data_IF_822546538627
#
_entry.id   IF_822546538627
#
_cell.length_a   1.000
_cell.length_b   1.000
_cell.length_c   1.000
_cell.angle_alpha   90.00
_cell.angle_beta   90.00
_cell.angle_gamma   90.00
#
_symmetry.space_group_name_H-M   'P 1'
#
loop_
_entity.id
_entity.type
_entity.pdbx_description
1 polymer ?
2 non-polymer ?
3 non-polymer ?
4 non-polymer ?
5 non-polymer ?
6 water ?
#
# COMPACT_ATOMS: atom_id res chain seq x y z
N UNK A 13 -19.16 4.27 -17.82
CA UNK A 13 -20.03 4.54 -16.68
C UNK A 13 -19.26 4.54 -15.38
N UNK A 14 -19.88 4.03 -14.32
CA UNK A 14 -19.24 4.03 -13.02
C UNK A 14 -18.21 2.90 -12.92
N UNK A 15 -17.28 3.07 -12.00
CA UNK A 15 -16.26 2.05 -11.76
C UNK A 15 -16.91 0.75 -11.27
N UNK A 16 -16.44 -0.37 -11.81
CA UNK A 16 -16.90 -1.69 -11.40
C UNK A 16 -15.84 -2.29 -10.49
N UNK A 17 -16.11 -2.49 -9.20
CA UNK A 17 -15.08 -3.01 -8.29
C UNK A 17 -14.66 -4.41 -8.69
N UNK A 18 -13.36 -4.67 -8.78
CA UNK A 18 -12.88 -6.02 -9.05
C UNK A 18 -13.27 -6.97 -7.93
N UNK A 19 -13.19 -8.27 -8.17
CA UNK A 19 -13.48 -9.23 -7.09
C UNK A 19 -12.50 -9.11 -5.94
N UNK A 20 -12.94 -9.52 -4.77
CA UNK A 20 -12.12 -9.40 -3.57
C UNK A 20 -11.01 -10.44 -3.56
N UNK A 21 -9.83 -10.03 -3.11
CA UNK A 21 -8.70 -10.93 -2.94
C UNK A 21 -8.92 -11.77 -1.68
N UNK A 22 -8.13 -12.84 -1.51
CA UNK A 22 -8.32 -13.69 -0.33
C UNK A 22 -7.96 -12.95 0.96
N UNK A 23 -8.76 -13.22 2.00
CA UNK A 23 -8.48 -12.73 3.35
C UNK A 23 -8.30 -13.94 4.25
N UNK A 24 -7.17 -13.97 4.96
CA UNK A 24 -6.86 -15.07 5.87
C UNK A 24 -6.91 -14.57 7.31
N UNK A 25 -7.50 -15.39 8.18
CA UNK A 25 -7.61 -15.10 9.61
C UNK A 25 -6.92 -16.24 10.35
N UNK A 26 -5.59 -16.23 10.42
CA UNK A 26 -4.88 -17.36 11.01
C UNK A 26 -5.16 -17.50 12.50
N UNK A 27 -5.22 -18.75 12.96
CA UNK A 27 -5.27 -19.02 14.39
C UNK A 27 -3.94 -18.62 15.03
N UNK A 28 -3.91 -18.64 16.36
CA UNK A 28 -2.66 -18.35 17.06
C UNK A 28 -1.57 -19.36 16.68
N UNK A 29 -1.96 -20.61 16.41
CA UNK A 29 -0.98 -21.59 15.97
C UNK A 29 -0.44 -21.26 14.59
N UNK A 30 -1.33 -20.94 13.65
CA UNK A 30 -0.91 -20.60 12.30
C UNK A 30 -0.12 -19.28 12.27
N UNK A 31 -0.38 -18.40 13.23
CA UNK A 31 0.26 -17.08 13.28
C UNK A 31 1.65 -17.12 13.88
N UNK A 32 2.23 -18.31 14.08
CA UNK A 32 3.48 -18.40 14.83
C UNK A 32 4.64 -17.77 14.08
N UNK A 33 4.69 -17.93 12.75
CA UNK A 33 5.74 -17.29 11.98
C UNK A 33 5.25 -17.02 10.57
N UNK A 34 5.55 -15.84 10.02
CA UNK A 34 4.92 -15.45 8.74
C UNK A 34 5.38 -16.27 7.55
N UNK A 35 6.67 -16.62 7.48
CA UNK A 35 7.19 -17.28 6.28
C UNK A 35 6.54 -18.63 6.06
N UNK A 36 6.37 -19.41 7.12
CA UNK A 36 5.70 -20.72 6.96
C UNK A 36 4.23 -20.53 6.62
N UNK A 37 3.59 -19.50 7.18
CA UNK A 37 2.19 -19.25 6.87
C UNK A 37 2.02 -18.79 5.43
N UNK A 38 2.87 -17.86 4.99
CA UNK A 38 2.81 -17.39 3.60
C UNK A 38 3.11 -18.53 2.64
N UNK A 39 4.02 -19.43 3.03
CA UNK A 39 4.29 -20.58 2.20
C UNK A 39 3.11 -21.52 2.07
N UNK A 40 2.28 -21.61 3.12
CA UNK A 40 1.12 -22.50 3.08
C UNK A 40 -0.02 -21.91 2.27
N UNK A 41 -0.27 -20.60 2.39
CA UNK A 41 -1.33 -19.96 1.62
C UNK A 41 -0.94 -19.69 0.17
N UNK A 42 0.33 -19.91 -0.17
CA UNK A 42 0.82 -19.59 -1.50
C UNK A 42 0.03 -20.22 -2.66
N UNK A 43 -0.41 -21.49 -2.60
CA UNK A 43 -1.18 -22.03 -3.73
C UNK A 43 -2.39 -21.19 -4.13
N UNK A 44 -3.06 -20.56 -3.17
CA UNK A 44 -4.19 -19.68 -3.50
C UNK A 44 -3.73 -18.25 -3.74
N UNK A 45 -2.92 -17.70 -2.83
CA UNK A 45 -2.60 -16.28 -2.87
C UNK A 45 -1.75 -15.92 -4.08
N UNK A 46 -0.88 -16.80 -4.55
CA UNK A 46 -0.09 -16.47 -5.73
C UNK A 46 -0.95 -16.43 -7.00
N UNK A 47 -2.15 -17.00 -6.95
CA UNK A 47 -3.09 -16.91 -8.07
C UNK A 47 -3.92 -15.64 -8.05
N UNK A 48 -3.85 -14.86 -6.98
CA UNK A 48 -4.53 -13.57 -6.90
C UNK A 48 -3.55 -12.41 -6.80
N UNK A 49 -2.25 -12.68 -6.69
CA UNK A 49 -1.25 -11.62 -6.58
C UNK A 49 -1.10 -11.02 -5.22
N UNK A 50 -2.20 -10.59 -4.61
CA UNK A 50 -2.18 -10.01 -3.27
C UNK A 50 -3.14 -10.79 -2.39
N UNK A 51 -2.92 -10.68 -1.09
CA UNK A 51 -3.84 -11.25 -0.11
C UNK A 51 -3.78 -10.41 1.15
N UNK A 52 -4.80 -10.55 1.98
CA UNK A 52 -4.92 -9.83 3.24
C UNK A 52 -4.87 -10.83 4.39
N UNK A 53 -4.18 -10.45 5.46
CA UNK A 53 -4.01 -11.30 6.62
C UNK A 53 -4.43 -10.51 7.85
N UNK A 54 -5.46 -11.02 8.55
CA UNK A 54 -5.92 -10.40 9.78
C UNK A 54 -5.32 -11.14 10.97
N UNK A 55 -4.49 -10.50 11.78
CA UNK A 55 -3.95 -11.18 12.96
C UNK A 55 -5.04 -11.51 13.95
N UNK A 56 -4.78 -12.40 14.90
CA UNK A 56 -5.77 -12.65 15.96
C UNK A 56 -6.15 -11.36 16.67
N UNK A 57 -7.37 -11.37 17.24
CA UNK A 57 -7.96 -10.13 17.76
C UNK A 57 -7.07 -9.48 18.81
N UNK A 58 -6.42 -10.28 19.65
CA UNK A 58 -5.62 -9.72 20.74
C UNK A 58 -4.21 -9.31 20.32
N UNK A 59 -3.84 -9.49 19.05
CA UNK A 59 -2.52 -9.04 18.57
C UNK A 59 -2.64 -7.57 18.18
N UNK A 60 -2.22 -6.69 19.07
CA UNK A 60 -2.33 -5.25 18.87
C UNK A 60 -1.02 -4.59 19.26
N UNK A 61 -0.14 -4.34 18.29
CA UNK A 61 1.13 -3.69 18.60
C UNK A 61 0.93 -2.22 18.89
N UNK A 62 1.67 -1.66 19.83
CA UNK A 62 1.58 -0.22 20.08
C UNK A 62 2.36 0.57 19.04
N UNK A 63 1.86 1.76 18.74
CA UNK A 63 2.50 2.62 17.75
C UNK A 63 3.74 3.24 18.37
N UNK A 64 4.89 3.03 17.74
CA UNK A 64 6.18 3.32 18.36
C UNK A 64 6.93 4.48 17.73
N UNK A 65 6.35 5.18 16.76
CA UNK A 65 7.03 6.32 16.18
C UNK A 65 7.08 7.47 17.18
N UNK A 66 8.12 8.30 17.05
CA UNK A 66 8.26 9.50 17.86
C UNK A 66 7.31 10.56 17.29
N UNK A 67 6.09 10.58 17.80
CA UNK A 67 5.05 11.45 17.24
C UNK A 67 5.39 12.92 17.45
N UNK A 68 6.05 13.25 18.56
CA UNK A 68 6.35 14.64 18.87
C UNK A 68 7.22 15.28 17.78
N UNK A 69 8.26 14.58 17.35
CA UNK A 69 9.21 15.13 16.39
C UNK A 69 8.96 14.67 14.96
N UNK A 70 7.88 13.92 14.71
CA UNK A 70 7.60 13.42 13.37
C UNK A 70 7.23 14.59 12.46
N UNK A 71 8.10 14.89 11.50
CA UNK A 71 7.89 15.98 10.56
C UNK A 71 8.29 15.52 9.17
N UNK A 72 7.58 15.99 8.15
CA UNK A 72 7.83 15.54 6.79
C UNK A 72 7.19 16.52 5.81
N UNK A 73 7.72 16.53 4.60
CA UNK A 73 7.15 17.29 3.49
C UNK A 73 6.62 16.30 2.46
N UNK A 74 5.30 16.15 2.34
CA UNK A 74 4.75 15.13 1.43
C UNK A 74 4.88 15.56 -0.02
N UNK A 75 4.80 14.57 -0.90
CA UNK A 75 4.84 14.84 -2.34
C UNK A 75 3.47 15.21 -2.85
N UNK A 76 3.43 16.10 -3.83
CA UNK A 76 2.18 16.57 -4.43
C UNK A 76 1.77 15.60 -5.53
N UNK A 77 0.50 15.19 -5.52
CA UNK A 77 -0.02 14.26 -6.51
C UNK A 77 -1.22 14.89 -7.21
N UNK A 78 -1.10 15.09 -8.52
CA UNK A 78 -2.21 15.52 -9.37
C UNK A 78 -2.81 14.29 -10.02
N UNK A 79 -4.08 14.00 -9.70
CA UNK A 79 -4.67 12.72 -10.05
C UNK A 79 -4.75 12.53 -11.56
N UNK A 80 -5.03 13.60 -12.31
CA UNK A 80 -5.29 13.51 -13.75
C UNK A 80 -4.10 13.97 -14.58
N UNK A 81 -2.88 13.87 -14.04
CA UNK A 81 -1.72 14.43 -14.74
C UNK A 81 -1.47 13.77 -16.09
N UNK A 82 -1.76 12.47 -16.20
CA UNK A 82 -1.60 11.81 -17.50
C UNK A 82 -2.69 12.24 -18.48
N UNK A 83 -3.91 12.46 -17.98
CA UNK A 83 -4.97 12.93 -18.85
C UNK A 83 -4.68 14.34 -19.37
N UNK A 84 -4.01 15.16 -18.56
CA UNK A 84 -3.73 16.55 -18.88
C UNK A 84 -2.56 16.72 -19.85
N UNK A 85 -2.14 15.66 -20.54
CA UNK A 85 -1.08 15.79 -21.54
C UNK A 85 -1.52 15.20 -22.88
N UNK A 101 4.76 22.12 1.59
CA UNK A 101 4.42 22.39 2.98
C UNK A 101 4.94 21.28 3.90
N UNK A 102 5.56 21.67 5.00
CA UNK A 102 6.01 20.72 6.01
C UNK A 102 4.91 20.50 7.03
N UNK A 103 4.65 19.24 7.36
CA UNK A 103 3.61 18.88 8.32
C UNK A 103 4.20 18.11 9.49
N UNK A 104 3.50 18.16 10.60
CA UNK A 104 3.60 17.12 11.61
C UNK A 104 2.54 16.07 11.32
N UNK A 105 2.60 14.95 12.07
CA UNK A 105 1.55 13.95 11.95
C UNK A 105 0.19 14.57 12.27
N UNK A 106 0.14 15.46 13.26
CA UNK A 106 -1.12 16.08 13.67
C UNK A 106 -1.62 17.04 12.59
N UNK A 107 -0.74 17.93 12.11
CA UNK A 107 -1.17 18.94 11.14
C UNK A 107 -1.52 18.31 9.80
N UNK A 108 -0.83 17.24 9.41
CA UNK A 108 -1.21 16.52 8.20
C UNK A 108 -2.57 15.86 8.36
N UNK A 109 -2.83 15.30 9.55
CA UNK A 109 -4.14 14.71 9.80
C UNK A 109 -5.26 15.74 9.77
N UNK A 110 -5.00 16.93 10.30
CA UNK A 110 -6.00 17.99 10.25
C UNK A 110 -6.27 18.39 8.81
N UNK A 111 -5.21 18.56 8.02
CA UNK A 111 -5.37 18.86 6.60
C UNK A 111 -6.13 17.74 5.88
N UNK A 112 -5.78 16.49 6.18
CA UNK A 112 -6.36 15.35 5.47
C UNK A 112 -7.85 15.21 5.78
N UNK A 113 -8.22 15.30 7.06
CA UNK A 113 -9.62 15.19 7.44
C UNK A 113 -10.44 16.36 6.91
N UNK A 114 -9.86 17.57 6.94
CA UNK A 114 -10.58 18.72 6.41
C UNK A 114 -10.81 18.58 4.91
N UNK A 115 -9.82 18.07 4.18
CA UNK A 115 -9.99 17.89 2.74
C UNK A 115 -11.11 16.92 2.43
N UNK A 116 -11.12 15.77 3.09
CA UNK A 116 -12.09 14.74 2.77
C UNK A 116 -13.50 15.15 3.19
N UNK A 117 -13.65 15.72 4.39
CA UNK A 117 -14.96 16.14 4.84
C UNK A 117 -15.51 17.26 3.97
N UNK A 118 -14.64 18.16 3.52
CA UNK A 118 -15.08 19.23 2.61
C UNK A 118 -15.45 18.68 1.25
N UNK A 119 -14.67 17.71 0.74
CA UNK A 119 -14.91 17.21 -0.60
C UNK A 119 -16.24 16.47 -0.68
N UNK A 120 -16.53 15.62 0.30
CA UNK A 120 -17.74 14.82 0.29
C UNK A 120 -18.89 15.42 1.08
N UNK A 121 -18.66 16.53 1.77
CA UNK A 121 -19.71 17.25 2.51
C UNK A 121 -20.34 16.35 3.57
N UNK A 122 -19.51 15.59 4.27
CA UNK A 122 -19.98 14.69 5.32
C UNK A 122 -18.79 14.30 6.18
N UNK A 123 -19.03 13.81 7.40
CA UNK A 123 -17.91 13.37 8.25
C UNK A 123 -17.07 12.30 7.55
N UNK A 124 -15.77 12.32 7.82
CA UNK A 124 -14.83 11.49 7.06
C UNK A 124 -15.14 10.02 7.25
N UNK A 125 -15.55 9.62 8.46
CA UNK A 125 -15.82 8.22 8.74
C UNK A 125 -17.15 7.74 8.16
N UNK A 126 -17.97 8.64 7.63
CA UNK A 126 -19.26 8.28 7.05
C UNK A 126 -19.21 8.11 5.53
N UNK A 127 -18.09 8.43 4.89
CA UNK A 127 -17.99 8.30 3.44
C UNK A 127 -17.79 6.82 3.09
N UNK A 128 -18.67 6.21 2.31
CA UNK A 128 -18.51 4.80 1.97
C UNK A 128 -17.23 4.58 1.15
N UNK A 129 -16.59 3.44 1.41
CA UNK A 129 -15.37 3.10 0.67
C UNK A 129 -15.63 2.97 -0.82
N UNK A 130 -16.83 2.51 -1.20
CA UNK A 130 -17.15 2.38 -2.61
C UNK A 130 -17.26 3.72 -3.30
N UNK A 131 -17.70 4.76 -2.57
CA UNK A 131 -17.82 6.09 -3.16
C UNK A 131 -16.46 6.73 -3.39
N UNK A 132 -15.57 6.63 -2.40
CA UNK A 132 -14.21 7.15 -2.58
C UNK A 132 -13.53 6.44 -3.75
N UNK A 133 -13.71 5.13 -3.85
CA UNK A 133 -13.15 4.36 -4.96
C UNK A 133 -13.72 4.83 -6.30
N UNK A 134 -15.04 5.00 -6.36
CA UNK A 134 -15.66 5.47 -7.59
C UNK A 134 -15.17 6.87 -7.96
N UNK A 135 -15.07 7.76 -6.97
CA UNK A 135 -14.64 9.13 -7.22
C UNK A 135 -13.17 9.19 -7.62
N UNK A 136 -12.33 8.35 -7.00
CA UNK A 136 -10.91 8.38 -7.32
C UNK A 136 -10.67 8.10 -8.80
N UNK A 137 -11.31 7.04 -9.33
CA UNK A 137 -11.06 6.68 -10.71
C UNK A 137 -11.75 7.63 -11.68
N UNK A 138 -12.82 8.30 -11.25
CA UNK A 138 -13.40 9.35 -12.09
C UNK A 138 -12.45 10.54 -12.18
N UNK A 139 -11.83 10.92 -11.06
CA UNK A 139 -10.93 12.07 -11.04
C UNK A 139 -9.65 11.81 -11.82
N UNK A 140 -9.18 10.56 -11.82
CA UNK A 140 -7.95 10.22 -12.53
C UNK A 140 -8.11 10.46 -14.03
N UNK A 141 -9.31 10.24 -14.57
CA UNK A 141 -9.56 10.40 -15.99
C UNK A 141 -10.31 11.69 -16.33
N UNK A 142 -10.51 12.57 -15.35
CA UNK A 142 -11.27 13.79 -15.56
C UNK A 142 -10.37 14.89 -16.11
N UNK A 143 -10.82 15.54 -17.19
CA UNK A 143 -10.13 16.71 -17.72
C UNK A 143 -10.77 18.01 -17.25
N UNK A 144 -11.99 17.95 -16.71
CA UNK A 144 -12.70 19.15 -16.27
C UNK A 144 -12.42 19.50 -14.82
N UNK A 145 -11.95 18.56 -14.02
CA UNK A 145 -11.75 18.76 -12.59
C UNK A 145 -10.34 18.35 -12.22
N UNK A 146 -9.54 19.29 -11.73
CA UNK A 146 -8.15 19.06 -11.33
C UNK A 146 -8.12 18.96 -9.80
N UNK A 147 -7.98 17.74 -9.30
CA UNK A 147 -7.87 17.49 -7.86
C UNK A 147 -6.42 17.18 -7.53
N UNK A 148 -5.91 17.81 -6.47
CA UNK A 148 -4.52 17.70 -6.08
C UNK A 148 -4.45 17.34 -4.61
N UNK A 149 -3.70 16.29 -4.28
CA UNK A 149 -3.54 15.82 -2.91
C UNK A 149 -2.06 15.69 -2.60
N UNK A 150 -1.76 15.30 -1.37
CA UNK A 150 -0.40 15.15 -0.89
C UNK A 150 -0.24 13.78 -0.25
N UNK A 151 0.95 13.20 -0.37
CA UNK A 151 1.22 11.86 0.13
C UNK A 151 2.55 11.86 0.86
N UNK A 152 2.53 11.52 2.14
CA UNK A 152 3.76 11.36 2.89
C UNK A 152 4.38 10.01 2.63
N UNK A 153 4.90 9.81 1.43
CA UNK A 153 5.35 8.50 0.98
C UNK A 153 6.86 8.36 1.09
N UNK A 154 7.31 7.11 1.23
CA UNK A 154 8.74 6.78 1.28
C UNK A 154 9.47 7.55 2.38
N UNK A 155 8.86 7.58 3.56
CA UNK A 155 9.53 8.12 4.75
C UNK A 155 10.30 6.98 5.40
N UNK A 156 11.61 7.17 5.54
CA UNK A 156 12.44 6.11 6.10
C UNK A 156 12.11 5.88 7.57
N UNK A 157 12.04 4.60 7.96
CA UNK A 157 11.85 4.27 9.37
C UNK A 157 13.08 4.63 10.21
N UNK A 158 14.20 4.96 9.57
CA UNK A 158 15.37 5.40 10.33
C UNK A 158 15.21 6.82 10.83
N UNK A 159 14.38 7.63 10.19
CA UNK A 159 14.25 9.03 10.56
C UNK A 159 13.64 9.19 11.95
N UNK A 160 12.42 8.68 12.14
CA UNK A 160 11.71 8.84 13.41
C UNK A 160 11.35 7.50 14.05
N UNK A 161 11.96 6.42 13.59
CA UNK A 161 11.69 5.11 14.15
C UNK A 161 10.59 4.38 13.39
N UNK A 162 10.55 3.07 13.58
CA UNK A 162 9.51 2.25 13.00
C UNK A 162 8.21 2.41 13.78
N UNK A 163 7.09 2.13 13.11
CA UNK A 163 5.82 2.08 13.79
C UNK A 163 5.71 0.95 14.80
N UNK A 164 6.50 -0.10 14.62
CA UNK A 164 6.63 -1.25 15.52
C UNK A 164 7.66 -0.96 16.59
N UNK A 165 7.45 -1.46 17.81
CA UNK A 165 8.50 -1.38 18.82
C UNK A 165 9.72 -2.20 18.40
N UNK A 166 10.91 -1.64 18.64
CA UNK A 166 12.16 -2.27 18.25
C UNK A 166 13.15 -2.13 19.40
N UNK A 167 13.89 -3.20 19.67
CA UNK A 167 14.96 -3.15 20.67
C UNK A 167 16.13 -2.32 20.15
N UNK A 168 15.86 -1.06 19.77
CA UNK A 168 16.90 -0.19 19.26
C UNK A 168 17.82 0.28 20.38
N UNK A 169 17.24 0.67 21.51
CA UNK A 169 17.93 1.48 22.49
C UNK A 169 17.70 2.96 22.34
N UNK A 170 17.24 3.41 21.16
CA UNK A 170 16.86 4.79 20.93
C UNK A 170 15.49 5.13 21.50
N UNK A 171 14.74 4.13 21.98
CA UNK A 171 13.45 4.36 22.61
C UNK A 171 13.13 3.12 23.44
N UNK A 172 13.12 3.28 24.76
CA UNK A 172 12.86 2.14 25.65
C UNK A 172 11.48 1.56 25.38
N UNK A 173 11.36 0.25 25.60
CA UNK A 173 10.13 -0.48 25.37
C UNK A 173 9.57 -0.96 26.70
N UNK A 174 8.24 -0.91 26.82
CA UNK A 174 7.58 -1.41 28.01
C UNK A 174 7.48 -2.93 27.95
N UNK A 175 7.28 -3.59 29.10
CA UNK A 175 7.15 -5.06 29.08
C UNK A 175 6.03 -5.55 28.18
N UNK A 176 4.88 -4.86 28.17
CA UNK A 176 3.78 -5.26 27.31
C UNK A 176 4.11 -5.08 25.83
N UNK A 177 5.17 -4.34 25.51
CA UNK A 177 5.57 -4.11 24.13
C UNK A 177 6.59 -5.13 23.62
N UNK A 178 7.23 -5.89 24.52
CA UNK A 178 8.39 -6.67 24.11
C UNK A 178 8.00 -7.79 23.14
N UNK A 179 6.85 -8.42 23.35
CA UNK A 179 6.42 -9.49 22.45
C UNK A 179 6.28 -8.99 21.02
N UNK A 180 5.90 -7.72 20.84
CA UNK A 180 5.80 -7.15 19.51
C UNK A 180 7.16 -6.75 18.97
N UNK A 181 8.09 -6.38 19.84
CA UNK A 181 9.45 -6.10 19.39
C UNK A 181 10.15 -7.36 18.90
N UNK A 182 9.73 -8.53 19.40
CA UNK A 182 10.33 -9.81 19.03
C UNK A 182 9.48 -10.60 18.04
N UNK A 183 8.28 -10.12 17.71
CA UNK A 183 7.38 -10.88 16.86
C UNK A 183 7.95 -11.02 15.45
N UNK A 184 7.72 -12.19 14.84
CA UNK A 184 8.10 -12.38 13.45
C UNK A 184 7.29 -11.56 12.49
N UNK A 185 6.11 -11.09 12.90
CA UNK A 185 5.30 -10.21 12.08
C UNK A 185 5.69 -8.74 12.22
N UNK A 186 6.53 -8.41 13.18
CA UNK A 186 7.19 -7.10 13.20
C UNK A 186 8.01 -6.96 11.92
N UNK A 187 7.70 -5.95 11.11
CA UNK A 187 8.33 -5.82 9.81
C UNK A 187 9.84 -5.59 9.90
N UNK A 188 10.35 -5.17 11.07
CA UNK A 188 11.78 -5.07 11.25
C UNK A 188 12.46 -6.43 11.43
N UNK A 189 11.68 -7.49 11.62
CA UNK A 189 12.22 -8.82 11.84
C UNK A 189 12.01 -9.74 10.65
N UNK A 190 11.55 -9.21 9.52
CA UNK A 190 11.39 -10.03 8.33
C UNK A 190 12.76 -10.29 7.71
N UNK A 191 12.98 -11.47 7.14
CA UNK A 191 14.27 -11.74 6.46
C UNK A 191 14.35 -10.93 5.18
N UNK A 192 15.49 -10.28 4.98
CA UNK A 192 15.64 -9.34 3.87
C UNK A 192 16.87 -9.68 3.03
N UNK A 193 17.65 -10.66 3.46
CA UNK A 193 18.85 -11.06 2.75
C UNK A 193 18.52 -12.11 1.70
N UNK A 194 19.02 -11.90 0.49
CA UNK A 194 18.88 -12.85 -0.61
C UNK A 194 20.20 -13.56 -0.83
N UNK A 195 20.17 -14.88 -0.93
CA UNK A 195 21.39 -15.67 -1.12
C UNK A 195 21.93 -15.42 -2.53
N UNK A 196 23.19 -14.99 -2.60
CA UNK A 196 23.85 -14.71 -3.88
C UNK A 196 25.28 -15.23 -3.82
N UNK A 197 25.94 -15.19 -4.97
CA UNK A 197 27.31 -15.69 -5.11
C UNK A 197 28.36 -14.70 -4.61
N UNK A 198 27.95 -13.62 -3.95
CA UNK A 198 28.93 -12.67 -3.39
C UNK A 198 29.56 -13.18 -2.11
N UNK A 199 28.82 -13.99 -1.35
CA UNK A 199 29.31 -14.54 -0.08
C UNK A 199 29.80 -13.47 0.87
N UNK A 209 17.92 -4.02 3.87
CA UNK A 209 16.97 -2.92 3.76
C UNK A 209 16.13 -2.78 5.02
N UNK A 210 15.44 -1.66 5.14
CA UNK A 210 14.64 -1.36 6.34
C UNK A 210 13.22 -1.02 5.90
N UNK A 211 12.24 -1.02 6.80
CA UNK A 211 10.88 -0.66 6.39
C UNK A 211 10.75 0.81 6.05
N UNK A 212 9.75 1.10 5.22
CA UNK A 212 9.42 2.45 4.82
C UNK A 212 8.01 2.80 5.28
N UNK A 213 7.78 4.09 5.52
CA UNK A 213 6.54 4.58 6.10
C UNK A 213 5.75 5.40 5.08
N UNK A 214 4.42 5.36 5.22
CA UNK A 214 3.52 6.03 4.30
C UNK A 214 2.39 6.69 5.10
N UNK A 215 2.37 8.02 5.12
CA UNK A 215 1.31 8.79 5.74
C UNK A 215 0.35 9.22 4.64
N UNK A 216 -0.84 8.64 4.62
CA UNK A 216 -1.78 8.86 3.54
C UNK A 216 -2.91 9.80 3.88
N UNK A 217 -3.52 10.34 2.81
CA UNK A 217 -4.77 11.09 2.89
C UNK A 217 -5.69 10.57 1.80
N UNK A 218 -6.93 11.06 1.80
CA UNK A 218 -7.89 10.66 0.79
C UNK A 218 -7.36 10.99 -0.61
N UNK A 219 -7.38 9.99 -1.49
CA UNK A 219 -7.02 10.01 -2.89
C UNK A 219 -5.51 9.91 -3.13
N UNK A 220 -4.67 9.98 -2.08
CA UNK A 220 -3.25 9.70 -2.27
C UNK A 220 -3.08 8.26 -2.72
N UNK A 221 -2.14 8.04 -3.64
CA UNK A 221 -2.15 6.77 -4.38
C UNK A 221 -0.74 6.30 -4.69
N UNK A 222 -0.65 5.02 -5.05
CA UNK A 222 0.56 4.42 -5.58
C UNK A 222 0.20 3.69 -6.87
N UNK A 223 0.96 3.96 -7.94
CA UNK A 223 0.58 3.44 -9.24
C UNK A 223 1.07 2.00 -9.41
N UNK A 224 0.75 1.41 -10.56
CA UNK A 224 1.05 0.01 -10.81
C UNK A 224 2.56 -0.22 -10.86
N UNK A 225 3.01 -1.26 -10.14
CA UNK A 225 4.43 -1.57 -10.10
C UNK A 225 4.61 -2.99 -9.55
N UNK A 226 5.79 -3.53 -9.78
CA UNK A 226 6.28 -4.71 -9.09
C UNK A 226 7.53 -4.31 -8.32
N UNK A 227 7.89 -5.14 -7.34
CA UNK A 227 9.05 -4.83 -6.51
C UNK A 227 10.34 -5.12 -7.25
N UNK A 228 11.41 -4.45 -6.83
CA UNK A 228 12.72 -4.75 -7.38
C UNK A 228 13.08 -6.21 -7.10
N UNK A 229 13.70 -6.85 -8.09
CA UNK A 229 14.10 -8.25 -8.03
C UNK A 229 12.91 -9.19 -7.86
N UNK A 230 11.71 -8.73 -8.22
CA UNK A 230 10.47 -9.51 -8.11
C UNK A 230 10.27 -10.02 -6.68
N UNK A 231 10.64 -9.19 -5.71
CA UNK A 231 10.59 -9.61 -4.31
C UNK A 231 9.16 -9.57 -3.78
N UNK A 232 8.94 -10.31 -2.69
CA UNK A 232 7.72 -10.19 -1.93
C UNK A 232 7.68 -8.81 -1.29
N UNK A 233 6.48 -8.40 -0.85
CA UNK A 233 6.37 -7.25 0.04
C UNK A 233 5.28 -7.54 1.05
N UNK A 234 5.49 -7.04 2.27
CA UNK A 234 4.50 -7.14 3.33
C UNK A 234 4.22 -5.73 3.83
N UNK A 235 2.93 -5.44 4.04
CA UNK A 235 2.47 -4.08 4.31
C UNK A 235 1.52 -4.11 5.49
N UNK A 236 1.76 -3.25 6.48
CA UNK A 236 0.95 -3.20 7.69
C UNK A 236 0.38 -1.80 7.86
N UNK A 237 -0.93 -1.73 8.06
CA UNK A 237 -1.59 -0.44 8.32
C UNK A 237 -1.69 -0.26 9.83
N UNK A 238 -0.86 0.63 10.37
CA UNK A 238 -0.82 0.83 11.82
C UNK A 238 -2.13 1.40 12.33
N UNK A 239 -2.64 2.44 11.69
CA UNK A 239 -3.89 3.06 12.11
C UNK A 239 -4.43 3.91 10.97
N UNK A 240 -5.68 4.33 11.12
CA UNK A 240 -6.31 5.26 10.20
C UNK A 240 -7.32 4.57 9.30
N UNK A 241 -7.78 5.33 8.31
CA UNK A 241 -8.77 4.87 7.36
C UNK A 241 -8.14 3.86 6.39
N UNK A 242 -8.96 3.03 5.74
CA UNK A 242 -8.40 1.91 4.96
C UNK A 242 -7.54 2.36 3.78
N UNK A 243 -6.68 1.44 3.36
CA UNK A 243 -5.89 1.55 2.14
C UNK A 243 -6.46 0.57 1.14
N UNK A 244 -6.91 1.07 -0.01
CA UNK A 244 -7.54 0.24 -1.02
C UNK A 244 -6.49 -0.27 -2.00
N UNK A 245 -6.50 -1.58 -2.24
CA UNK A 245 -5.48 -2.25 -3.05
C UNK A 245 -6.10 -2.84 -4.31
N UNK A 246 -5.26 -2.97 -5.34
CA UNK A 246 -5.55 -3.78 -6.52
C UNK A 246 -4.34 -4.63 -6.82
N UNK A 247 -4.56 -5.89 -7.16
CA UNK A 247 -3.47 -6.81 -7.41
C UNK A 247 -3.72 -7.67 -8.63
N UNK A 248 -2.63 -8.03 -9.29
CA UNK A 248 -2.66 -8.89 -10.47
C UNK A 248 -1.73 -10.07 -10.24
N UNK A 249 -2.18 -11.31 -10.46
CA UNK A 249 -1.29 -12.46 -10.24
C UNK A 249 -0.12 -12.44 -11.21
N UNK A 250 0.98 -13.07 -10.78
CA UNK A 250 2.22 -13.02 -11.53
C UNK A 250 2.09 -13.71 -12.90
N UNK A 251 1.19 -14.68 -13.03
CA UNK A 251 1.04 -15.34 -14.33
C UNK A 251 0.44 -14.43 -15.38
N UNK A 252 -0.10 -13.28 -14.99
CA UNK A 252 -0.64 -12.30 -15.92
C UNK A 252 0.23 -11.05 -16.02
N UNK A 253 1.47 -11.14 -15.54
CA UNK A 253 2.35 -9.97 -15.53
C UNK A 253 2.63 -9.46 -16.93
N UNK A 254 2.95 -10.37 -17.86
CA UNK A 254 3.24 -9.94 -19.22
C UNK A 254 2.00 -9.38 -19.92
N UNK A 255 0.82 -9.90 -19.58
CA UNK A 255 -0.42 -9.36 -20.14
C UNK A 255 -0.62 -7.91 -19.71
N UNK A 256 -0.40 -7.63 -18.43
CA UNK A 256 -0.54 -6.26 -17.94
C UNK A 256 0.46 -5.33 -18.61
N UNK A 257 1.71 -5.76 -18.72
CA UNK A 257 2.74 -4.92 -19.34
C UNK A 257 2.43 -4.65 -20.80
N UNK A 258 1.82 -5.61 -21.51
CA UNK A 258 1.44 -5.37 -22.89
C UNK A 258 0.30 -4.35 -22.98
N UNK A 259 -0.68 -4.47 -22.09
CA UNK A 259 -1.79 -3.51 -22.06
C UNK A 259 -1.27 -2.13 -21.69
N UNK A 260 -0.40 -2.07 -20.67
CA UNK A 260 0.14 -0.79 -20.22
C UNK A 260 0.92 -0.10 -21.33
N UNK A 261 1.69 -0.86 -22.11
CA UNK A 261 2.48 -0.26 -23.18
C UNK A 261 1.59 0.16 -24.35
N UNK A 262 0.56 -0.64 -24.65
CA UNK A 262 -0.33 -0.30 -25.76
C UNK A 262 -1.12 0.99 -25.49
N UNK A 263 -1.44 1.26 -24.22
CA UNK A 263 -2.28 2.39 -23.87
C UNK A 263 -1.53 3.52 -23.18
N UNK A 264 -0.25 3.35 -22.89
CA UNK A 264 0.53 4.43 -22.32
C UNK A 264 0.70 5.54 -23.35
N UNK A 265 0.94 6.78 -22.90
CA UNK A 265 1.29 7.85 -23.83
C UNK A 265 2.51 7.45 -24.66
N UNK A 266 2.51 7.89 -25.92
CA UNK A 266 3.59 7.52 -26.83
C UNK A 266 4.96 7.97 -26.33
N UNK A 267 5.00 9.07 -25.57
CA UNK A 267 6.27 9.57 -25.07
C UNK A 267 6.83 8.69 -23.96
N UNK A 268 5.97 7.97 -23.25
CA UNK A 268 6.40 7.12 -22.15
C UNK A 268 6.43 5.64 -22.51
N UNK A 269 5.91 5.26 -23.68
CA UNK A 269 5.82 3.85 -24.03
C UNK A 269 7.20 3.22 -24.17
N UNK A 270 8.18 3.98 -24.63
CA UNK A 270 9.52 3.48 -24.89
C UNK A 270 10.44 3.54 -23.67
N UNK A 271 9.96 4.03 -22.54
CA UNK A 271 10.81 4.19 -21.36
C UNK A 271 11.08 2.83 -20.69
N UNK A 272 12.25 2.67 -20.08
CA UNK A 272 12.50 1.45 -19.30
C UNK A 272 11.48 1.28 -18.20
N UNK A 273 11.24 0.02 -17.83
CA UNK A 273 10.20 -0.30 -16.86
C UNK A 273 10.41 0.43 -15.54
N UNK A 274 11.66 0.58 -15.11
CA UNK A 274 11.92 1.21 -13.81
C UNK A 274 11.53 2.68 -13.79
N UNK A 275 11.53 3.33 -14.95
CA UNK A 275 11.09 4.72 -15.06
C UNK A 275 9.61 4.81 -15.42
N UNK A 276 9.15 3.96 -16.34
CA UNK A 276 7.73 3.94 -16.69
C UNK A 276 6.86 3.67 -15.46
N UNK A 277 7.36 2.86 -14.52
CA UNK A 277 6.61 2.53 -13.30
C UNK A 277 6.35 3.75 -12.42
N UNK A 278 6.96 4.89 -12.72
CA UNK A 278 6.68 6.11 -11.97
C UNK A 278 5.37 6.76 -12.41
N UNK A 279 4.82 6.37 -13.56
CA UNK A 279 3.62 7.00 -14.10
C UNK A 279 2.68 5.97 -14.70
N UNK A 280 2.74 4.73 -14.21
CA UNK A 280 1.88 3.66 -14.71
C UNK A 280 0.53 3.71 -13.99
N UNK A 281 -0.25 4.71 -14.35
CA UNK A 281 -1.60 4.91 -13.81
C UNK A 281 -2.59 4.30 -14.79
N UNK A 282 -3.42 3.38 -14.31
CA UNK A 282 -4.39 2.73 -15.18
C UNK A 282 -5.59 2.24 -14.38
N UNK A 283 -6.78 2.55 -14.88
CA UNK A 283 -8.02 2.08 -14.26
C UNK A 283 -8.06 0.55 -14.28
N UNK A 284 -8.33 -0.10 -13.15
CA UNK A 284 -8.43 -1.56 -13.15
C UNK A 284 -9.42 -2.11 -14.15
N UNK A 285 -10.52 -1.40 -14.43
CA UNK A 285 -11.50 -1.90 -15.38
C UNK A 285 -10.92 -1.99 -16.78
N UNK A 286 -9.98 -1.11 -17.12
CA UNK A 286 -9.32 -1.19 -18.43
C UNK A 286 -8.53 -2.50 -18.54
N UNK A 287 -7.80 -2.85 -17.48
CA UNK A 287 -7.08 -4.12 -17.49
C UNK A 287 -8.04 -5.29 -17.56
N UNK A 288 -9.14 -5.23 -16.81
CA UNK A 288 -10.11 -6.32 -16.83
C UNK A 288 -10.77 -6.46 -18.19
N UNK A 289 -11.02 -5.34 -18.88
CA UNK A 289 -11.59 -5.39 -20.22
C UNK A 289 -10.66 -6.06 -21.21
N UNK A 290 -9.35 -6.02 -20.94
CA UNK A 290 -8.36 -6.70 -21.78
C UNK A 290 -8.07 -8.12 -21.31
N UNK A 291 -8.86 -8.64 -20.39
CA UNK A 291 -8.69 -10.02 -19.94
C UNK A 291 -7.68 -10.23 -18.85
N UNK A 292 -7.20 -9.17 -18.22
CA UNK A 292 -6.23 -9.29 -17.12
C UNK A 292 -6.98 -9.51 -15.81
N UNK A 293 -6.67 -10.56 -15.07
CA UNK A 293 -7.33 -10.76 -13.76
C UNK A 293 -6.84 -9.72 -12.75
N UNK A 294 -7.80 -9.07 -12.09
CA UNK A 294 -7.52 -8.05 -11.09
C UNK A 294 -8.35 -8.35 -9.85
N UNK A 295 -7.73 -8.24 -8.68
CA UNK A 295 -8.41 -8.40 -7.41
C UNK A 295 -8.22 -7.15 -6.57
N UNK A 296 -9.16 -6.89 -5.66
CA UNK A 296 -9.16 -5.71 -4.82
C UNK A 296 -9.26 -6.10 -3.35
N UNK A 297 -8.98 -5.13 -2.49
CA UNK A 297 -9.27 -5.27 -1.06
C UNK A 297 -9.21 -3.91 -0.40
N UNK A 298 -9.93 -3.77 0.72
CA UNK A 298 -9.79 -2.64 1.62
C UNK A 298 -8.99 -3.12 2.83
N UNK A 299 -7.74 -2.65 2.93
CA UNK A 299 -6.88 -2.99 4.07
C UNK A 299 -7.22 -2.06 5.22
N UNK A 300 -7.79 -2.61 6.29
CA UNK A 300 -8.17 -1.82 7.44
C UNK A 300 -7.04 -1.81 8.47
N UNK A 301 -7.18 -0.93 9.46
CA UNK A 301 -6.15 -0.78 10.48
C UNK A 301 -5.91 -2.10 11.21
N UNK A 302 -4.64 -2.44 11.38
CA UNK A 302 -4.25 -3.66 12.05
C UNK A 302 -4.15 -4.88 11.15
N UNK A 303 -4.28 -4.72 9.84
CA UNK A 303 -4.26 -5.83 8.90
C UNK A 303 -3.05 -5.75 7.99
N UNK A 304 -2.58 -6.91 7.56
CA UNK A 304 -1.44 -7.04 6.65
C UNK A 304 -1.93 -7.26 5.22
N UNK A 305 -1.14 -6.76 4.28
CA UNK A 305 -1.28 -7.11 2.87
C UNK A 305 0.05 -7.64 2.39
N UNK A 306 0.03 -8.83 1.78
CA UNK A 306 1.23 -9.46 1.23
C UNK A 306 1.11 -9.44 -0.29
N UNK A 307 2.14 -8.95 -0.97
CA UNK A 307 2.24 -9.04 -2.41
C UNK A 307 3.25 -10.11 -2.78
N UNK A 308 2.89 -10.95 -3.74
CA UNK A 308 3.71 -12.10 -4.12
C UNK A 308 4.67 -11.72 -5.24
N UNK A 309 5.70 -12.54 -5.49
CA UNK A 309 6.70 -12.17 -6.49
C UNK A 309 6.10 -11.86 -7.85
N UNK A 310 6.48 -10.69 -8.38
CA UNK A 310 6.06 -10.22 -9.70
C UNK A 310 4.55 -10.04 -9.79
N UNK A 311 3.91 -9.75 -8.67
CA UNK A 311 2.48 -9.43 -8.63
C UNK A 311 2.34 -7.92 -8.71
N UNK A 312 1.89 -7.43 -9.87
CA UNK A 312 1.64 -6.00 -10.03
C UNK A 312 0.55 -5.54 -9.07
N UNK A 313 0.77 -4.38 -8.46
CA UNK A 313 -0.22 -3.85 -7.53
C UNK A 313 -0.25 -2.33 -7.58
N UNK A 314 -1.39 -1.78 -7.22
CA UNK A 314 -1.58 -0.34 -7.13
C UNK A 314 -2.70 -0.10 -6.13
N UNK A 315 -2.99 1.18 -5.87
CA UNK A 315 -4.07 1.51 -4.96
C UNK A 315 -4.02 2.95 -4.51
N UNK A 316 -4.88 3.24 -3.53
CA UNK A 316 -5.04 4.60 -3.02
C UNK A 316 -5.52 4.51 -1.57
N UNK A 317 -5.42 5.63 -0.87
CA UNK A 317 -5.82 5.71 0.52
C UNK A 317 -7.22 6.33 0.65
N UNK A 318 -8.04 5.72 1.51
CA UNK A 318 -9.38 6.23 1.76
C UNK A 318 -9.36 7.51 2.60
N UNK A 319 -8.30 7.71 3.38
CA UNK A 319 -8.23 8.88 4.23
C UNK A 319 -6.94 8.87 5.03
N UNK A 320 -6.93 9.67 6.08
CA UNK A 320 -5.75 9.80 6.95
C UNK A 320 -5.38 8.45 7.55
N UNK A 321 -4.19 7.94 7.21
CA UNK A 321 -3.75 6.66 7.74
C UNK A 321 -2.23 6.63 7.79
N UNK A 322 -1.70 5.50 8.29
CA UNK A 322 -0.27 5.34 8.51
C UNK A 322 0.09 3.89 8.24
N UNK A 323 0.96 3.65 7.25
CA UNK A 323 1.33 2.31 6.84
C UNK A 323 2.84 2.13 6.91
N UNK A 324 3.25 0.87 7.01
CA UNK A 324 4.65 0.48 7.04
C UNK A 324 4.83 -0.74 6.14
N UNK A 325 5.91 -0.75 5.36
CA UNK A 325 6.10 -1.79 4.36
C UNK A 325 7.57 -2.13 4.22
N UNK A 326 7.84 -3.36 3.79
CA UNK A 326 9.21 -3.82 3.56
C UNK A 326 9.17 -4.96 2.55
N UNK A 327 10.24 -5.10 1.79
CA UNK A 327 10.43 -6.25 0.93
C UNK A 327 11.12 -7.35 1.73
N UNK A 328 10.78 -8.60 1.43
CA UNK A 328 11.40 -9.73 2.13
C UNK A 328 11.66 -10.86 1.16
N UNK A 329 12.52 -11.78 1.58
CA UNK A 329 12.93 -12.93 0.79
C UNK A 329 12.55 -14.22 1.52
N UNK A 330 12.37 -15.29 0.75
CA UNK A 330 11.98 -16.59 1.31
C UNK A 330 13.11 -17.61 1.19
#
# INVERSE_FOLDING_TARGET
HNMAGVGPGGYAAEFVPPPECPVFEPSWEEFTDPLSFIGRIRPLAEKTGICKIRPPKDWQPPFACEVKSFRFTPRVQRLNELEAMTRVRPREAFGFEQAVREYTLQSFGEMADNFKSDYFNMPVHMVPTELVEKEFWRLVSSIEEDVIVEYGADISSKDFGSGFPVKDGRRKILPEEEEYALSGWNLNNMPVLEQSVLAHINVDISGMKVPWLYVGMCFSSFCWHIEDHWSYSINYLHWGEPKTWYGVPSHAAEQLEEVMRELAPELFESQPDLLHQLVTIMNPNVLMEHGVPVYRTNQCAGEFVVTFPRAYHSGFNQGYNFAEAVNFCT
#
